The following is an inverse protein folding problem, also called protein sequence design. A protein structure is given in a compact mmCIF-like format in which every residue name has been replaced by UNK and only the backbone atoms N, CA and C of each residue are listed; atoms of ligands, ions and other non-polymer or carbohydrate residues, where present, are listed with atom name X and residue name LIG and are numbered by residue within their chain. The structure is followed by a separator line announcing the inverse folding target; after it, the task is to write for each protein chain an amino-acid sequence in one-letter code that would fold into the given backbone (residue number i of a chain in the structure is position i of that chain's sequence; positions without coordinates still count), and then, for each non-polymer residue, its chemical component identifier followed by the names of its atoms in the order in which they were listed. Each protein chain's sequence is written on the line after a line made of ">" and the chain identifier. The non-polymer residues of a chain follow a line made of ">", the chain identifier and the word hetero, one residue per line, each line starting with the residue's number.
data_IF_549456171241
#
_entry.id   IF_549456171241
#
_cell.length_a   1.000
_cell.length_b   1.000
_cell.length_c   1.000
_cell.angle_alpha   90.00
_cell.angle_beta   90.00
_cell.angle_gamma   90.00
#
_symmetry.space_group_name_H-M   'P 1'
#
loop_
_entity.id
_entity.type
_entity.pdbx_description
1 polymer ?
#
# COMPACT_ATOMS: atom_id res chain seq x y z
N UNK A 1 -70.61 -131.61 123.52
CA UNK A 1 -69.21 -132.15 122.15
C UNK A 1 -68.65 -131.60 121.33
N UNK A 2 -67.73 -131.54 121.22
CA UNK A 2 -67.07 -130.52 119.88
C UNK A 2 -66.78 -131.56 119.04
N UNK A 3 -67.76 -130.96 117.34
CA UNK A 3 -67.48 -131.63 116.22
C UNK A 3 -65.84 -131.68 115.90
N UNK A 4 -64.97 -132.10 115.61
CA UNK A 4 -63.66 -132.29 114.96
C UNK A 4 -63.60 -131.62 113.58
N UNK A 5 -63.25 -130.56 112.83
CA UNK A 5 -63.53 -130.12 111.46
C UNK A 5 -63.25 -131.05 110.33
N UNK A 6 -63.57 -130.65 109.54
CA UNK A 6 -63.75 -131.27 108.28
C UNK A 6 -62.85 -130.78 107.24
N UNK A 7 -62.02 -131.86 106.26
CA UNK A 7 -61.11 -130.97 105.24
C UNK A 7 -61.25 -132.02 104.03
N UNK A 8 -61.39 -130.93 102.58
CA UNK A 8 -61.93 -131.67 101.71
C UNK A 8 -60.41 -132.32 101.06
N UNK A 9 -60.02 -134.10 100.40
CA UNK A 9 -59.34 -134.78 100.05
C UNK A 9 -58.32 -134.35 98.12
N UNK A 10 -57.37 -134.33 97.79
CA UNK A 10 -57.32 -134.31 96.40
C UNK A 10 -57.99 -135.13 95.47
N UNK A 11 -58.92 -135.83 96.02
CA UNK A 11 -60.16 -136.44 95.24
C UNK A 11 -61.37 -135.63 95.51
N UNK A 12 -61.47 -134.41 96.45
CA UNK A 12 -62.79 -133.98 96.34
C UNK A 12 -64.13 -134.12 97.63
N UNK A 13 -63.41 -135.46 98.29
CA UNK A 13 -64.07 -136.52 98.96
C UNK A 13 -63.73 -135.13 100.51
N UNK A 14 -64.71 -135.30 101.37
CA UNK A 14 -64.74 -134.35 102.93
C UNK A 14 -64.58 -135.95 103.59
N UNK A 15 -63.56 -135.66 104.13
CA UNK A 15 -62.56 -136.53 105.15
C UNK A 15 -62.23 -135.60 106.71
N UNK A 16 -62.64 -136.96 107.74
CA UNK A 16 -62.12 -136.13 109.24
C UNK A 16 -61.09 -136.41 109.60
N UNK A 17 -60.24 -135.51 109.60
CA UNK A 17 -58.81 -135.03 110.59
C UNK A 17 -57.94 -135.95 111.23
N UNK A 18 -57.47 -136.69 111.18
CA UNK A 18 -56.82 -137.67 112.51
C UNK A 18 -55.85 -136.82 113.20
N UNK A 19 -55.87 -137.51 114.62
CA UNK A 19 -54.35 -136.55 115.23
C UNK A 19 -52.95 -137.13 114.88
N UNK A 20 -52.74 -136.29 113.91
CA UNK A 20 -51.53 -136.62 113.15
C UNK A 20 -51.06 -136.07 112.01
N UNK A 21 -52.37 -135.58 111.19
CA UNK A 21 -52.19 -135.87 109.90
C UNK A 21 -51.88 -134.05 109.74
N UNK A 22 -50.78 -133.86 108.79
CA UNK A 22 -50.53 -132.35 108.39
C UNK A 22 -51.18 -132.21 107.33
N UNK A 23 -51.29 -131.08 107.28
CA UNK A 23 -52.26 -130.41 105.95
C UNK A 23 -50.93 -130.13 104.99
N UNK A 24 -51.04 -130.50 103.91
CA UNK A 24 -49.99 -130.02 103.18
C UNK A 24 -50.45 -128.96 102.26
N UNK A 25 -50.33 -127.90 102.75
CA UNK A 25 -50.44 -126.21 102.18
C UNK A 25 -49.63 -125.89 100.82
N UNK A 26 -48.93 -127.02 100.22
CA UNK A 26 -48.62 -126.89 98.78
C UNK A 26 -48.67 -126.53 97.33
N UNK A 27 -50.18 -126.67 97.35
CA UNK A 27 -51.28 -126.74 96.43
C UNK A 27 -52.42 -125.53 96.32
N UNK A 28 -51.70 -124.53 97.19
CA UNK A 28 -52.30 -123.42 97.21
C UNK A 28 -52.22 -123.07 95.89
N UNK A 29 -53.00 -122.34 95.16
CA UNK A 29 -53.13 -121.94 93.91
C UNK A 29 -52.29 -120.45 93.46
N UNK A 30 -51.45 -120.15 94.41
CA UNK A 30 -50.35 -118.67 94.37
C UNK A 30 -49.95 -118.61 92.85
N UNK A 31 -48.90 -119.53 92.41
CA UNK A 31 -48.37 -119.54 91.48
C UNK A 31 -48.78 -118.87 90.16
N UNK A 32 -49.81 -118.88 90.04
CA UNK A 32 -50.55 -118.27 88.56
C UNK A 32 -50.83 -117.19 88.77
N UNK A 33 -50.95 -116.51 89.91
CA UNK A 33 -51.44 -115.27 90.05
C UNK A 33 -50.10 -114.38 90.24
N UNK A 34 -49.60 -114.51 90.62
CA UNK A 34 -47.87 -113.77 90.64
C UNK A 34 -47.14 -113.89 88.75
N UNK A 35 -47.45 -115.05 88.24
CA UNK A 35 -47.57 -115.34 87.12
C UNK A 35 -48.25 -114.20 85.90
N UNK A 36 -49.48 -114.26 86.27
CA UNK A 36 -50.43 -113.21 85.36
C UNK A 36 -49.63 -111.75 85.62
N UNK A 37 -49.95 -111.02 86.57
CA UNK A 37 -49.11 -109.99 87.49
C UNK A 37 -47.98 -109.19 86.87
N UNK A 38 -46.56 -110.51 86.89
CA UNK A 38 -45.45 -110.50 85.81
C UNK A 38 -46.02 -110.16 84.41
N UNK A 39 -46.67 -110.83 83.57
CA UNK A 39 -46.86 -111.01 82.35
C UNK A 39 -47.19 -109.72 82.13
N UNK A 40 -48.81 -108.97 83.27
CA UNK A 40 -49.47 -107.56 82.81
C UNK A 40 -48.43 -106.20 83.19
N UNK A 41 -47.44 -106.96 84.17
CA UNK A 41 -46.27 -105.63 84.19
C UNK A 41 -45.50 -106.04 82.78
N UNK A 42 -44.91 -106.63 82.69
CA UNK A 42 -44.30 -107.03 81.19
C UNK A 42 -45.22 -106.34 80.13
N UNK A 43 -46.31 -106.27 79.84
CA UNK A 43 -47.15 -105.64 78.76
C UNK A 43 -47.03 -104.14 79.06
N UNK A 44 -47.43 -103.80 80.18
CA UNK A 44 -47.56 -102.29 81.06
C UNK A 44 -45.90 -101.67 80.41
N UNK A 45 -45.01 -101.99 80.82
CA UNK A 45 -43.86 -101.49 80.47
C UNK A 45 -43.24 -101.60 79.19
N UNK A 46 -43.57 -102.80 77.81
CA UNK A 46 -43.37 -102.54 77.12
C UNK A 46 -43.97 -101.88 76.49
N UNK A 47 -45.47 -101.04 76.58
CA UNK A 47 -46.20 -100.47 76.10
C UNK A 47 -45.35 -98.89 76.00
N UNK A 48 -45.57 -98.65 77.41
CA UNK A 48 -44.22 -97.53 78.20
C UNK A 48 -43.48 -97.25 77.56
N UNK A 49 -42.40 -98.14 77.01
CA UNK A 49 -41.41 -98.08 76.65
C UNK A 49 -42.16 -97.71 75.16
N UNK A 50 -43.01 -98.19 74.27
CA UNK A 50 -43.29 -97.96 72.87
C UNK A 50 -43.62 -96.02 72.99
N UNK A 51 -44.30 -95.87 73.76
CA UNK A 51 -45.00 -94.30 73.85
C UNK A 51 -43.87 -93.75 74.05
N UNK A 52 -42.92 -94.00 74.99
CA UNK A 52 -41.97 -92.96 75.15
C UNK A 52 -40.63 -92.96 73.93
N UNK A 53 -40.64 -94.33 73.26
CA UNK A 53 -39.77 -93.92 72.01
C UNK A 53 -40.85 -93.29 70.72
N UNK A 54 -42.02 -93.34 70.45
CA UNK A 54 -42.63 -92.25 70.44
C UNK A 54 -42.81 -90.79 70.44
N UNK A 55 -42.82 -90.85 71.94
CA UNK A 55 -42.63 -89.40 72.23
C UNK A 55 -41.62 -88.43 71.94
N UNK A 56 -40.78 -89.30 72.26
CA UNK A 56 -39.26 -88.77 71.58
C UNK A 56 -38.90 -88.54 70.31
N UNK A 57 -39.18 -89.43 69.91
CA UNK A 57 -39.37 -89.30 68.30
C UNK A 57 -40.13 -88.19 67.17
N UNK A 58 -41.40 -87.77 67.75
CA UNK A 58 -42.07 -86.49 68.19
C UNK A 58 -41.73 -85.31 68.77
N UNK A 59 -40.87 -85.70 69.75
CA UNK A 59 -40.19 -84.63 69.54
C UNK A 59 -39.04 -83.54 69.38
N UNK A 60 -38.40 -85.23 68.73
CA UNK A 60 -37.21 -84.65 67.81
C UNK A 60 -37.43 -83.99 66.61
N UNK A 61 -38.81 -84.67 65.91
CA UNK A 61 -39.48 -84.53 64.50
C UNK A 61 -39.93 -82.95 64.80
N UNK A 62 -40.64 -82.48 65.98
CA UNK A 62 -40.83 -80.90 66.25
C UNK A 62 -39.75 -80.36 66.08
N UNK A 63 -38.77 -80.64 66.85
CA UNK A 63 -37.33 -80.00 66.51
C UNK A 63 -37.12 -80.16 65.48
N UNK A 64 -36.69 -80.77 64.17
CA UNK A 64 -36.21 -80.64 63.21
C UNK A 64 -37.08 -79.67 62.20
N UNK A 65 -38.49 -79.92 62.81
CA UNK A 65 -39.75 -78.67 61.67
C UNK A 65 -39.39 -77.64 62.37
N UNK A 66 -39.35 -77.00 63.53
CA UNK A 66 -38.60 -75.67 64.03
C UNK A 66 -37.47 -75.22 63.39
N UNK A 67 -36.17 -76.29 63.54
CA UNK A 67 -34.94 -76.06 62.78
C UNK A 67 -34.90 -75.79 61.04
N UNK A 68 -35.60 -76.44 60.70
CA UNK A 68 -35.61 -76.83 58.73
C UNK A 68 -36.94 -75.25 58.84
N UNK A 69 -37.68 -74.77 59.59
CA UNK A 69 -38.47 -73.53 59.44
C UNK A 69 -37.87 -72.38 59.77
N UNK A 70 -36.84 -72.57 60.64
CA UNK A 70 -36.00 -71.32 61.06
C UNK A 70 -34.54 -71.23 59.44
N UNK A 71 -34.31 -72.61 59.55
CA UNK A 71 -33.46 -71.78 58.56
C UNK A 71 -34.23 -72.04 56.65
N UNK A 72 -35.12 -72.08 56.77
CA UNK A 72 -35.84 -71.74 55.42
C UNK A 72 -36.22 -70.06 55.11
N UNK A 73 -36.52 -69.41 56.68
CA UNK A 73 -36.56 -68.16 57.25
C UNK A 73 -35.66 -67.11 56.96
N UNK A 74 -34.09 -67.66 57.32
CA UNK A 74 -32.62 -67.26 57.54
C UNK A 74 -31.93 -67.19 55.82
N UNK A 75 -31.97 -68.49 55.02
CA UNK A 75 -31.90 -68.69 53.79
C UNK A 75 -33.06 -67.35 52.61
N UNK A 76 -34.19 -67.54 53.18
CA UNK A 76 -35.05 -66.60 52.47
C UNK A 76 -34.64 -65.01 52.46
N UNK A 77 -33.59 -64.75 54.09
CA UNK A 77 -33.05 -63.12 54.50
C UNK A 77 -31.40 -63.60 54.29
N UNK A 78 -30.78 -64.15 53.39
CA UNK A 78 -29.71 -64.19 53.13
C UNK A 78 -29.30 -63.02 52.27
N UNK A 79 -30.41 -63.25 50.95
CA UNK A 79 -30.56 -61.93 50.34
C UNK A 79 -31.48 -61.19 50.40
N UNK A 80 -31.74 -60.27 51.08
CA UNK A 80 -32.93 -58.87 51.37
C UNK A 80 -33.47 -59.14 49.87
N UNK A 81 -35.10 -59.36 49.61
CA UNK A 81 -35.75 -58.73 48.50
C UNK A 81 -35.53 -57.45 48.80
N UNK A 82 -35.20 -56.75 49.61
CA UNK A 82 -35.29 -54.78 50.07
C UNK A 82 -33.67 -54.37 49.13
N UNK A 83 -32.80 -55.48 49.21
CA UNK A 83 -31.57 -55.04 48.76
C UNK A 83 -31.61 -54.54 46.86
N UNK A 84 -30.79 -53.77 46.13
CA UNK A 84 -30.99 -53.49 45.02
C UNK A 84 -29.09 -53.27 44.53
N UNK A 85 -29.46 -54.04 43.19
CA UNK A 85 -28.11 -53.53 42.26
C UNK A 85 -28.48 -52.35 41.58
N UNK A 86 -28.10 -50.99 41.64
CA UNK A 86 -28.26 -49.97 40.83
C UNK A 86 -29.62 -49.62 40.60
N UNK A 87 -30.43 -49.85 42.00
CA UNK A 87 -32.32 -49.46 41.67
C UNK A 87 -32.99 -50.91 41.51
N UNK A 88 -32.27 -51.74 40.88
CA UNK A 88 -33.01 -53.61 40.73
C UNK A 88 -33.19 -53.65 41.48
N UNK A 89 -34.19 -54.47 42.10
CA UNK A 89 -34.39 -55.53 42.93
C UNK A 89 -33.82 -56.91 42.99
N UNK A 90 -33.71 -57.32 43.81
CA UNK A 90 -33.30 -58.84 43.27
C UNK A 90 -34.10 -59.92 43.45
N UNK A 91 -34.54 -59.84 42.96
CA UNK A 91 -36.18 -60.68 42.96
C UNK A 91 -36.44 -61.88 41.79
N UNK A 92 -35.01 -61.79 40.68
CA UNK A 92 -34.50 -62.97 39.09
C UNK A 92 -32.94 -61.75 38.94
N UNK A 93 -32.62 -62.36 38.15
CA UNK A 93 -31.84 -62.31 37.14
C UNK A 93 -31.20 -60.75 37.05
N UNK A 94 -30.42 -59.96 37.50
CA UNK A 94 -30.32 -58.72 36.98
C UNK A 94 -29.45 -58.11 35.57
N UNK A 95 -30.24 -58.12 34.74
CA UNK A 95 -29.88 -56.90 33.41
C UNK A 95 -29.48 -55.72 33.73
N UNK A 96 -27.96 -55.79 33.81
CA UNK A 96 -27.31 -54.43 33.77
C UNK A 96 -27.30 -53.88 32.00
N UNK A 97 -27.77 -52.70 31.71
CA UNK A 97 -27.21 -51.56 30.65
C UNK A 97 -26.11 -50.39 31.05
N UNK A 98 -25.57 -50.21 30.37
CA UNK A 98 -24.68 -48.58 30.42
C UNK A 98 -25.62 -47.98 31.12
N UNK A 99 -26.57 -47.35 31.06
CA UNK A 99 -27.49 -46.06 31.76
C UNK A 99 -27.81 -46.59 32.94
N UNK A 100 -28.01 -47.79 33.34
CA UNK A 100 -27.86 -48.29 35.12
C UNK A 100 -26.55 -48.24 35.69
N UNK A 101 -25.53 -48.47 35.23
CA UNK A 101 -23.86 -48.37 35.80
C UNK A 101 -23.30 -47.06 35.35
N UNK A 102 -24.35 -45.84 34.85
CA UNK A 102 -23.49 -44.65 34.01
C UNK A 102 -22.64 -44.83 33.75
N UNK A 103 -22.43 -46.07 32.74
CA UNK A 103 -20.84 -46.33 31.95
C UNK A 103 -21.22 -46.16 30.54
N UNK A 104 -20.52 -45.96 29.26
CA UNK A 104 -20.43 -45.39 28.12
C UNK A 104 -21.24 -46.96 27.46
N UNK A 105 -22.13 -46.99 26.35
CA UNK A 105 -22.12 -47.98 25.54
C UNK A 105 -20.96 -48.21 24.27
N UNK A 106 -20.42 -49.12 24.55
CA UNK A 106 -19.01 -49.51 24.01
C UNK A 106 -19.70 -49.53 22.37
N UNK A 107 -21.23 -50.08 21.60
CA UNK A 107 -21.58 -49.33 20.67
C UNK A 107 -22.15 -48.28 19.63
N UNK A 108 -21.67 -47.12 20.78
CA UNK A 108 -21.62 -46.15 20.66
C UNK A 108 -20.43 -45.21 20.20
N UNK A 109 -19.12 -46.32 20.71
CA UNK A 109 -17.93 -45.51 20.31
C UNK A 109 -17.73 -45.49 18.87
N UNK A 110 -17.05 -44.18 18.26
CA UNK A 110 -16.57 -44.53 16.83
C UNK A 110 -17.98 -44.76 15.74
N UNK A 111 -18.89 -44.54 15.78
CA UNK A 111 -19.72 -44.14 15.23
C UNK A 111 -20.60 -42.82 14.83
N UNK A 112 -21.20 -42.72 13.44
CA UNK A 112 -21.59 -40.97 13.63
C UNK A 112 -22.99 -41.37 14.26
N UNK A 113 -22.74 -39.63 15.26
CA UNK A 113 -24.10 -39.50 16.36
C UNK A 113 -23.66 -40.24 17.33
N UNK A 114 -22.77 -40.67 17.67
CA UNK A 114 -21.92 -41.41 18.78
C UNK A 114 -20.76 -40.80 20.05
N UNK A 115 -19.96 -41.31 20.00
CA UNK A 115 -19.06 -41.12 21.24
C UNK A 115 -17.75 -41.29 20.53
N UNK A 116 -16.73 -39.99 20.79
CA UNK A 116 -15.52 -39.71 20.08
C UNK A 116 -14.69 -40.64 20.66
N UNK A 117 -13.34 -41.52 20.19
CA UNK A 117 -12.52 -42.22 21.40
C UNK A 117 -11.28 -41.37 20.74
N UNK A 118 -10.88 -41.50 22.35
CA UNK A 118 -9.21 -40.85 22.18
C UNK A 118 -8.51 -41.82 21.56
N UNK A 119 -7.37 -41.15 20.87
CA UNK A 119 -5.86 -41.94 20.61
C UNK A 119 -5.43 -42.62 21.14
N UNK A 120 -3.88 -43.28 20.71
CA UNK A 120 -3.16 -43.92 21.70
C UNK A 120 -2.12 -42.07 22.07
N UNK A 121 -2.16 -41.09 21.51
CA UNK A 121 -1.79 -39.86 22.13
C UNK A 121 -2.58 -39.25 23.18
N UNK A 122 -4.11 -39.57 23.29
CA UNK A 122 -5.03 -39.12 24.57
C UNK A 122 -5.35 -37.60 23.54
N UNK A 123 -5.75 -37.45 22.29
CA UNK A 123 -6.35 -37.05 21.24
C UNK A 123 -7.36 -37.46 20.46
N UNK A 124 -8.12 -36.60 20.14
CA UNK A 124 -9.04 -37.19 19.17
C UNK A 124 -8.48 -37.24 17.71
N UNK A 125 -9.03 -38.36 17.20
CA UNK A 125 -8.34 -38.80 15.64
C UNK A 125 -9.15 -37.68 14.89
N UNK A 126 -8.33 -37.50 13.96
CA UNK A 126 -8.38 -36.48 12.56
C UNK A 126 -9.70 -36.91 12.29
N UNK A 127 -10.03 -38.81 11.79
CA UNK A 127 -10.79 -39.17 11.09
C UNK A 127 -12.27 -38.66 11.90
N UNK A 128 -12.09 -38.41 13.14
CA UNK A 128 -13.47 -38.02 13.77
C UNK A 128 -13.72 -36.43 14.00
N UNK A 129 -12.80 -35.40 12.99
CA UNK A 129 -12.87 -34.08 13.18
C UNK A 129 -13.34 -33.73 11.74
N UNK A 130 -14.30 -32.69 11.43
CA UNK A 130 -15.30 -31.98 10.30
C UNK A 130 -13.80 -31.57 8.89
N UNK A 131 -14.51 -32.09 7.83
CA UNK A 131 -13.70 -31.66 6.71
C UNK A 131 -13.02 -30.18 7.07
N UNK A 132 -14.27 -29.60 7.08
CA UNK A 132 -14.05 -28.17 7.47
C UNK A 132 -13.02 -27.37 8.74
N UNK A 133 -12.94 -28.41 9.70
CA UNK A 133 -11.97 -28.46 10.62
C UNK A 133 -10.18 -28.48 10.24
N UNK A 134 -10.56 -29.41 8.71
CA UNK A 134 -9.47 -30.11 8.48
C UNK A 134 -9.10 -28.68 7.32
N UNK A 135 -10.20 -27.48 6.50
CA UNK A 135 -9.22 -26.35 5.97
C UNK A 135 -9.34 -25.62 6.92
N UNK A 136 -8.55 -26.00 8.10
CA UNK A 136 -8.18 -24.66 9.14
C UNK A 136 -6.77 -24.27 7.98
N UNK A 137 -6.55 -23.19 8.22
CA UNK A 137 -4.82 -23.00 7.43
C UNK A 137 -4.08 -23.42 8.62
N UNK A 138 -2.73 -24.59 8.51
CA UNK A 138 -1.93 -25.38 9.09
C UNK A 138 -0.73 -24.27 8.87
N UNK A 139 -0.08 -23.38 9.44
CA UNK A 139 1.18 -23.04 9.41
C UNK A 139 2.42 -24.39 9.53
N UNK A 140 3.27 -24.57 8.31
CA UNK A 140 3.96 -25.64 8.21
C UNK A 140 5.63 -24.84 8.14
N UNK A 141 5.38 -23.60 8.75
CA UNK A 141 6.85 -23.00 9.01
C UNK A 141 7.29 -22.05 7.78
N UNK A 142 8.42 -21.84 7.29
CA UNK A 142 9.10 -20.52 6.61
C UNK A 142 9.39 -21.52 5.02
N UNK A 143 9.24 -20.94 4.29
CA UNK A 143 9.68 -20.98 2.90
C UNK A 143 10.88 -19.92 2.05
N UNK A 144 11.39 -20.39 1.62
CA UNK A 144 12.82 -19.93 0.28
C UNK A 144 11.99 -19.92 -0.78
N UNK A 145 11.81 -19.15 -1.10
CA UNK A 145 11.13 -18.93 -2.87
C UNK A 145 12.06 -18.78 -4.19
N UNK A 146 13.76 -18.55 -3.48
CA UNK A 146 14.39 -18.38 -4.64
C UNK A 146 15.02 -19.89 -4.98
N UNK A 147 15.05 -21.20 -4.01
CA UNK A 147 15.60 -22.04 -3.70
C UNK A 147 14.29 -22.89 -3.66
N UNK A 148 13.04 -22.65 -3.56
CA UNK A 148 11.81 -23.73 -3.03
C UNK A 148 12.39 -24.89 -2.05
N UNK A 149 12.78 -24.06 -0.82
CA UNK A 149 13.00 -24.88 0.79
C UNK A 149 11.77 -24.30 1.33
N UNK A 150 11.68 -25.60 1.85
CA UNK A 150 11.18 -26.87 1.57
C UNK A 150 10.59 -27.22 0.14
N UNK A 151 10.63 -28.15 -0.79
CA UNK A 151 10.84 -28.45 -2.08
C UNK A 151 8.80 -28.67 -2.30
N UNK A 152 8.32 -27.44 -2.85
CA UNK A 152 6.80 -27.47 -3.21
C UNK A 152 6.66 -27.97 -4.51
N UNK A 153 5.54 -28.92 -5.01
CA UNK A 153 5.60 -29.23 -6.28
C UNK A 153 4.01 -28.93 -6.61
N UNK A 154 3.89 -28.26 -7.56
CA UNK A 154 2.72 -27.86 -8.18
C UNK A 154 1.81 -28.90 -7.84
N UNK A 155 0.57 -28.73 -7.69
CA UNK A 155 -0.72 -30.24 -7.24
C UNK A 155 -0.86 -30.86 -6.47
N UNK A 156 0.57 -30.43 -5.52
CA UNK A 156 0.52 -31.17 -4.83
C UNK A 156 0.83 -30.60 -3.07
N UNK A 157 0.18 -31.21 -2.22
CA UNK A 157 0.18 -31.05 -0.77
C UNK A 157 -0.92 -31.25 -0.16
N UNK A 158 -1.01 -31.06 0.97
CA UNK A 158 -2.09 -30.93 2.13
C UNK A 158 -2.84 -29.91 2.20
N UNK A 159 -4.40 -29.95 2.00
CA UNK A 159 -5.43 -29.04 2.29
C UNK A 159 -4.86 -27.72 3.04
N UNK A 160 -4.82 -26.53 2.98
CA UNK A 160 -4.73 -25.54 4.25
C UNK A 160 -3.34 -26.10 4.64
N UNK A 161 -2.38 -26.85 4.60
CA UNK A 161 -1.02 -26.05 4.59
C UNK A 161 -0.66 -25.00 3.71
N UNK A 162 -0.09 -24.19 4.70
CA UNK A 162 0.69 -22.86 4.49
C UNK A 162 2.17 -22.82 4.67
N UNK A 163 2.73 -22.04 4.29
CA UNK A 163 4.29 -21.61 4.27
C UNK A 163 4.43 -19.80 4.03
N UNK A 164 5.36 -19.19 4.85
CA UNK A 164 5.41 -17.97 4.54
C UNK A 164 6.47 -18.00 4.17
N UNK A 165 7.00 -16.64 2.99
CA UNK A 165 7.89 -16.35 2.17
C UNK A 165 9.34 -15.67 3.11
N UNK A 166 9.87 -16.21 3.60
CA UNK A 166 11.22 -15.57 4.39
C UNK A 166 12.55 -15.37 3.74
N UNK A 167 12.52 -15.82 2.21
CA UNK A 167 13.62 -15.34 1.09
C UNK A 167 12.81 -15.22 0.18
N UNK A 168 12.72 -13.73 -0.58
CA UNK A 168 11.70 -13.39 -1.79
C UNK A 168 12.87 -14.43 -2.87
N UNK A 169 11.82 -14.69 -4.13
CA UNK A 169 12.44 -15.56 -4.81
C UNK A 169 11.38 -15.81 -6.49
N UNK A 170 11.79 -16.48 -7.08
CA UNK A 170 11.39 -17.24 -8.20
C UNK A 170 11.31 -18.27 -8.74
N UNK A 171 10.04 -19.08 -7.90
CA UNK A 171 9.73 -20.32 -8.04
C UNK A 171 8.19 -20.52 -8.35
N UNK A 172 8.32 -21.46 -9.96
CA UNK A 172 7.36 -21.59 -10.27
C UNK A 172 6.15 -22.26 -10.21
N UNK A 173 5.17 -22.27 -9.26
CA UNK A 173 4.42 -23.01 -8.65
C UNK A 173 2.76 -22.86 -9.06
N UNK A 174 2.73 -23.64 -9.87
CA UNK A 174 1.00 -23.36 -9.73
C UNK A 174 0.43 -21.93 -10.69
N UNK A 175 1.48 -21.84 -11.32
CA UNK A 175 1.17 -20.35 -12.15
C UNK A 175 1.79 -19.46 -11.77
N UNK A 176 2.32 -19.38 -10.16
CA UNK A 176 2.68 -18.30 -9.74
C UNK A 176 4.40 -18.39 -9.61
N UNK A 177 4.97 -17.23 -10.17
CA UNK A 177 6.51 -17.25 -9.81
C UNK A 177 7.33 -15.95 -9.64
N UNK A 178 6.58 -15.08 -9.05
CA UNK A 178 7.33 -14.58 -8.30
C UNK A 178 6.79 -14.20 -6.61
N UNK A 179 7.38 -14.43 -5.76
CA UNK A 179 7.04 -14.54 -4.62
C UNK A 179 7.80 -13.13 -3.86
N UNK A 180 7.48 -12.52 -3.00
CA UNK A 180 7.94 -11.15 -2.28
C UNK A 180 8.10 -11.78 -0.72
N UNK A 181 8.93 -11.12 0.18
CA UNK A 181 8.87 -11.46 1.52
C UNK A 181 8.07 -10.93 2.08
N UNK A 182 7.12 -12.19 2.95
CA UNK A 182 6.41 -12.30 3.58
C UNK A 182 4.96 -12.58 3.05
N UNK A 183 4.84 -13.15 1.88
CA UNK A 183 4.09 -13.56 0.77
C UNK A 183 3.63 -15.26 1.86
N UNK A 184 2.26 -15.61 1.28
CA UNK A 184 1.96 -16.78 1.72
C UNK A 184 1.55 -17.77 0.75
N UNK A 185 2.44 -19.34 1.06
CA UNK A 185 1.98 -19.72 -0.05
C UNK A 185 0.72 -21.45 0.78
N UNK A 186 -0.17 -21.08 -0.13
CA UNK A 186 -1.00 -22.15 0.87
C UNK A 186 -1.90 -23.49 -0.17
N UNK A 187 -1.79 -24.18 -0.25
CA UNK A 187 -2.62 -25.48 -0.53
C UNK A 187 -4.45 -25.30 -0.12
N UNK A 188 -4.90 -25.41 -1.56
CA UNK A 188 -6.38 -25.46 -1.37
C UNK A 188 -6.73 -27.03 -1.56
N UNK A 189 -6.28 -27.80 -1.61
CA UNK A 189 -6.11 -29.33 -2.06
C UNK A 189 -6.27 -29.61 -3.62
N UNK A 190 -5.97 -28.90 -4.26
CA UNK A 190 -5.64 -28.99 -5.62
C UNK A 190 -4.37 -27.91 -6.16
N UNK A 191 -4.44 -27.06 -5.94
CA UNK A 191 -3.24 -26.06 -6.09
C UNK A 191 -2.59 -24.99 -5.02
N UNK A 192 -1.64 -24.58 -5.33
CA UNK A 192 -1.05 -24.06 -4.57
C UNK A 192 -1.59 -22.34 -4.69
N UNK A 193 -2.31 -21.66 -3.83
CA UNK A 193 -2.63 -20.08 -4.01
C UNK A 193 -1.43 -19.27 -3.17
N UNK A 194 -1.47 -18.01 -4.15
CA UNK A 194 -0.27 -17.08 -3.29
C UNK A 194 -1.43 -15.90 -2.96
N UNK A 195 -1.10 -15.78 -1.46
CA UNK A 195 -1.61 -14.82 -1.09
C UNK A 195 -0.85 -13.72 -0.36
N UNK A 196 -0.60 -12.23 -1.28
CA UNK A 196 0.36 -11.41 -1.17
C UNK A 196 0.45 -10.98 0.33
N UNK A 197 1.58 -10.82 0.76
CA UNK A 197 1.91 -10.57 2.49
C UNK A 197 3.06 -9.36 2.24
N UNK A 198 3.97 -8.90 0.82
CA UNK A 198 4.59 -8.03 0.89
C UNK A 198 4.44 -6.35 1.59
N UNK A 199 5.49 -6.32 2.14
CA UNK A 199 5.23 -4.88 3.19
C UNK A 199 5.26 -3.61 2.28
N UNK A 200 6.31 -4.21 0.73
CA UNK A 200 6.53 -2.82 -0.04
C UNK A 200 6.08 -2.90 -1.01
N UNK A 201 4.87 -3.52 -1.14
CA UNK A 201 3.84 -3.21 -2.22
C UNK A 201 3.15 -2.05 -2.36
N UNK A 202 2.63 -1.63 -3.34
CA UNK A 202 1.88 0.02 -3.74
C UNK A 202 0.67 -0.35 -2.74
N UNK A 203 0.38 -0.43 -1.62
CA UNK A 203 -1.10 -0.50 -1.45
C UNK A 203 -1.88 0.74 -2.16
N UNK A 204 -1.45 2.07 -2.13
CA UNK A 204 -2.21 3.37 -3.07
C UNK A 204 -1.06 3.97 -3.90
N UNK A 205 -1.83 4.49 -5.08
CA UNK A 205 -1.26 5.53 -5.60
C UNK A 205 -2.14 6.81 -5.44
N UNK A 206 -1.30 8.34 -4.85
CA UNK A 206 -2.98 9.49 -5.04
C UNK A 206 -4.17 8.40 -3.85
N UNK A 207 -3.91 7.96 -3.20
CA UNK A 207 -5.25 7.48 -2.18
C UNK A 207 -5.96 6.61 -2.95
N UNK A 208 -5.94 6.03 -3.97
CA UNK A 208 -6.91 4.94 -5.40
C UNK A 208 -5.82 3.78 -4.64
N UNK A 209 -6.73 2.48 -5.12
CA UNK A 209 -6.18 1.36 -4.96
C UNK A 209 -6.97 0.22 -6.23
N UNK A 210 -6.35 -0.78 -6.63
CA UNK A 210 -6.66 -1.38 -7.97
C UNK A 210 -6.24 -0.34 -8.95
N UNK A 211 -6.75 -0.89 -10.74
CA UNK A 211 -6.01 -0.42 -11.24
C UNK A 211 -6.14 1.21 -11.44
N UNK A 212 -5.37 1.58 -11.35
CA UNK A 212 -5.03 3.26 -11.42
C UNK A 212 -5.02 3.69 -12.63
N UNK A 213 -5.67 4.39 -13.12
CA UNK A 213 -5.61 5.40 -14.63
C UNK A 213 -4.95 6.25 -14.74
N UNK A 214 -3.59 7.07 -15.10
CA UNK A 214 -3.57 8.22 -14.54
C UNK A 214 -4.27 9.34 -15.27
N UNK A 215 -4.82 10.08 -14.87
CA UNK A 215 -5.36 11.78 -15.15
C UNK A 215 -4.70 12.43 -14.99
N UNK A 216 -5.12 13.67 -16.01
CA UNK A 216 -4.61 15.35 -15.88
C UNK A 216 -4.50 15.18 -14.32
N UNK A 217 -5.60 14.80 -13.40
CA UNK A 217 -5.59 15.59 -12.37
C UNK A 217 -4.21 15.07 -11.13
N UNK A 218 -3.78 14.43 -11.44
CA UNK A 218 -3.02 13.61 -10.98
C UNK A 218 -1.04 14.01 -11.18
N UNK A 219 -0.86 14.66 -12.09
CA UNK A 219 0.30 15.31 -12.28
C UNK A 219 0.24 17.16 -12.19
N UNK A 220 -0.78 17.55 -11.91
CA UNK A 220 -1.26 18.75 -11.76
C UNK A 220 0.44 19.23 -10.88
N UNK A 221 0.45 18.72 -10.19
CA UNK A 221 1.45 19.43 -9.20
C UNK A 221 2.99 19.12 -9.90
N UNK A 222 3.09 18.04 -10.14
CA UNK A 222 4.38 17.78 -11.30
C UNK A 222 4.52 18.12 -12.40
N UNK A 223 3.87 18.87 -13.20
CA UNK A 223 3.71 20.14 -14.00
C UNK A 223 3.85 21.42 -13.81
N UNK A 224 3.68 21.80 -12.26
CA UNK A 224 3.67 23.10 -12.15
C UNK A 224 5.53 23.77 -12.04
N UNK A 225 5.51 25.10 -12.79
CA UNK A 225 7.06 26.13 -12.54
C UNK A 225 7.47 25.32 -11.25
N UNK A 226 8.79 24.56 -11.47
CA UNK A 226 9.50 24.66 -10.22
C UNK A 226 9.29 23.19 -9.50
N UNK A 227 8.23 22.17 -10.09
CA UNK A 227 8.14 20.70 -9.51
C UNK A 227 9.06 19.66 -10.08
N UNK A 228 9.95 20.64 -10.84
CA UNK A 228 10.91 19.51 -11.68
C UNK A 228 12.18 20.14 -10.67
N UNK A 229 13.05 19.63 -9.34
CA UNK A 229 14.06 20.15 -8.96
C UNK A 229 15.38 19.98 -9.82
N UNK A 230 15.28 18.95 -10.70
CA UNK A 230 16.39 18.42 -11.31
C UNK A 230 16.28 19.47 -12.90
N UNK A 231 17.52 20.64 -12.39
CA UNK A 231 17.37 21.51 -13.67
C UNK A 231 17.61 21.04 -14.91
N UNK A 232 18.27 20.03 -14.81
CA UNK A 232 18.69 19.40 -16.42
C UNK A 232 16.59 18.88 -16.69
N UNK A 233 16.01 18.50 -16.13
CA UNK A 233 14.29 17.79 -16.79
C UNK A 233 13.83 19.44 -16.26
N UNK A 234 14.22 20.41 -15.54
CA UNK A 234 13.12 21.33 -15.48
C UNK A 234 12.76 22.14 -17.06
N UNK A 235 11.96 21.96 -17.55
CA UNK A 235 11.00 22.19 -18.55
C UNK A 235 11.57 23.80 -19.00
N UNK A 236 12.61 24.47 -19.03
CA UNK A 236 12.60 25.49 -19.44
C UNK A 236 12.42 26.12 -20.37
N UNK A 237 11.91 24.67 -21.58
CA UNK A 237 11.82 24.99 -23.11
C UNK A 237 10.20 25.07 -23.38
N UNK A 238 9.19 24.53 -22.24
CA UNK A 238 7.77 24.55 -22.89
C UNK A 238 7.56 25.64 -21.84
N UNK A 239 7.81 26.04 -20.79
CA UNK A 239 7.50 27.88 -19.97
C UNK A 239 7.83 28.73 -20.81
N UNK A 240 8.83 29.22 -21.55
CA UNK A 240 9.06 30.08 -22.08
C UNK A 240 9.37 30.62 -23.41
N UNK A 241 8.36 30.30 -24.07
CA UNK A 241 8.80 30.48 -25.55
C UNK A 241 8.72 32.11 -25.84
N UNK A 242 8.62 32.82 -24.97
CA UNK A 242 8.74 34.29 -24.61
C UNK A 242 10.14 34.55 -24.24
N UNK A 243 10.75 34.24 -23.78
CA UNK A 243 12.12 34.09 -22.82
C UNK A 243 13.36 34.79 -24.03
N UNK A 244 13.74 35.86 -23.28
CA UNK A 244 14.57 36.44 -23.22
C UNK A 244 15.75 35.92 -23.76
N UNK A 245 17.08 35.14 -24.78
CA UNK A 245 17.87 34.74 -25.50
C UNK A 245 18.90 35.26 -24.72
N UNK A 246 18.87 34.69 -23.12
CA UNK A 246 20.54 34.98 -22.36
C UNK A 246 21.25 33.94 -22.75
N UNK A 247 21.34 32.92 -23.29
CA UNK A 247 21.89 31.41 -23.34
C UNK A 247 23.08 31.61 -24.15
N UNK A 248 22.94 31.17 -25.37
CA UNK A 248 24.10 30.76 -25.96
C UNK A 248 23.81 31.41 -27.85
N UNK A 249 22.83 32.47 -27.74
CA UNK A 249 22.61 32.91 -28.97
C UNK A 249 23.71 34.16 -29.18
N UNK A 250 24.92 34.27 -30.16
CA UNK A 250 25.38 35.42 -30.68
C UNK A 250 24.17 36.01 -31.72
N UNK A 251 23.46 37.00 -31.75
CA UNK A 251 22.40 37.68 -32.14
C UNK A 251 22.97 38.57 -32.77
N UNK A 252 23.27 38.13 -34.44
CA UNK A 252 24.03 38.76 -35.42
C UNK A 252 22.96 39.52 -35.95
N UNK A 253 23.18 40.99 -35.81
CA UNK A 253 22.10 41.92 -37.03
C UNK A 253 22.90 41.78 -38.60
N UNK A 254 22.68 41.42 -39.62
CA UNK A 254 23.19 41.19 -41.00
C UNK A 254 22.71 42.02 -41.97
N UNK A 255 21.77 43.16 -41.19
CA UNK A 255 21.03 43.54 -42.02
C UNK A 255 20.05 44.92 -41.50
N UNK A 256 19.06 45.33 -42.48
CA UNK A 256 17.72 46.23 -41.91
C UNK A 256 17.59 45.91 -40.40
N UNK A 257 17.77 46.68 -39.39
CA UNK A 257 16.79 46.24 -38.24
C UNK A 257 15.31 46.78 -38.02
N UNK A 258 14.50 46.45 -38.70
CA UNK A 258 13.20 46.09 -38.90
C UNK A 258 12.44 45.19 -37.65
N UNK A 259 11.42 45.44 -36.78
CA UNK A 259 11.00 44.51 -35.96
C UNK A 259 9.32 45.40 -35.93
N UNK A 260 8.33 44.30 -36.11
CA UNK A 260 6.74 44.53 -35.91
C UNK A 260 6.13 44.17 -34.20
N UNK A 261 7.54 43.64 -33.23
CA UNK A 261 6.93 43.28 -31.57
C UNK A 261 5.82 44.85 -31.25
N UNK A 262 5.46 44.38 -29.75
CA UNK A 262 5.33 45.12 -28.67
C UNK A 262 5.81 45.97 -28.32
N UNK A 263 6.90 45.66 -27.89
CA UNK A 263 8.23 46.13 -27.34
C UNK A 263 9.05 46.37 -27.88
N UNK A 264 9.96 47.78 -27.39
CA UNK A 264 10.96 48.23 -28.35
C UNK A 264 12.30 47.22 -28.51
N UNK A 265 12.92 47.43 -29.08
CA UNK A 265 14.25 46.95 -29.88
C UNK A 265 15.36 48.13 -29.62
N UNK A 266 16.11 48.01 -28.56
CA UNK A 266 16.77 49.18 -28.21
C UNK A 266 17.82 49.09 -28.95
N UNK A 267 18.94 49.74 -29.76
CA UNK A 267 20.42 49.33 -30.37
C UNK A 267 20.99 50.59 -29.68
N UNK A 268 22.12 50.24 -29.29
CA UNK A 268 23.20 51.35 -28.84
C UNK A 268 24.14 51.46 -30.45
N UNK A 269 24.17 52.21 -30.69
CA UNK A 269 25.16 52.49 -32.01
C UNK A 269 26.53 53.49 -31.25
N UNK A 270 27.26 52.98 -31.31
CA UNK A 270 28.48 53.39 -30.56
C UNK A 270 28.50 54.78 -31.40
N UNK A 271 29.05 55.73 -30.59
CA UNK A 271 29.61 57.23 -31.02
C UNK A 271 30.01 56.84 -32.76
N UNK A 272 29.40 57.67 -33.44
CA UNK A 272 29.70 58.10 -34.55
C UNK A 272 30.43 59.30 -34.90
N UNK A 273 31.26 59.49 -35.34
CA UNK A 273 32.47 60.22 -35.50
C UNK A 273 32.08 61.72 -35.98
N UNK A 274 30.38 62.25 -36.12
CA UNK A 274 29.85 63.11 -36.72
C UNK A 274 28.82 63.35 -35.51
N UNK A 275 28.86 64.88 -35.22
CA UNK A 275 28.10 65.54 -34.31
C UNK A 275 27.13 66.41 -35.09
N UNK A 276 26.03 66.86 -34.31
CA UNK A 276 24.65 67.30 -34.62
C UNK A 276 25.10 68.53 -36.06
N UNK A 277 25.13 68.78 -37.02
CA UNK A 277 25.23 69.69 -37.90
C UNK A 277 24.89 69.53 -39.64
N UNK A 278 25.05 70.45 -40.54
CA UNK A 278 25.34 70.57 -41.96
C UNK A 278 26.08 70.57 -42.64
N UNK A 279 26.49 69.23 -43.21
CA UNK A 279 27.41 68.93 -44.15
C UNK A 279 27.34 68.93 -45.63
N UNK A 280 28.28 69.39 -45.89
CA UNK A 280 28.51 69.23 -47.26
C UNK A 280 29.38 68.30 -48.00
N UNK A 281 29.72 67.25 -47.48
CA UNK A 281 30.56 66.05 -47.76
C UNK A 281 29.97 65.24 -46.74
N UNK A 282 29.65 63.90 -46.63
CA UNK A 282 29.85 62.99 -45.44
C UNK A 282 30.65 61.77 -46.38
N UNK A 283 31.70 61.34 -45.50
CA UNK A 283 32.39 60.17 -45.94
C UNK A 283 31.46 59.17 -44.67
N UNK A 284 30.91 57.89 -45.64
CA UNK A 284 30.23 56.57 -45.26
C UNK A 284 31.31 55.55 -45.36
N UNK A 285 31.38 54.40 -44.33
CA UNK A 285 32.03 53.18 -44.24
C UNK A 285 30.91 52.82 -44.86
N UNK A 286 32.41 51.39 -45.42
CA UNK A 286 31.75 50.25 -46.23
C UNK A 286 30.34 49.65 -45.51
N UNK A 287 30.10 50.13 -44.53
CA UNK A 287 28.80 49.79 -43.83
C UNK A 287 27.49 50.57 -43.53
N UNK A 288 27.61 52.20 -44.66
CA UNK A 288 26.56 52.82 -44.91
C UNK A 288 26.55 53.85 -43.86
N UNK A 289 27.49 53.62 -42.97
CA UNK A 289 27.73 54.65 -41.83
C UNK A 289 28.09 56.00 -42.10
N UNK A 290 27.75 56.95 -41.64
CA UNK A 290 28.48 58.10 -41.40
C UNK A 290 29.49 58.27 -40.66
N UNK A 291 30.52 58.41 -40.84
CA UNK A 291 31.96 58.31 -39.75
C UNK A 291 32.96 59.54 -39.85
N UNK A 292 32.58 60.74 -40.79
CA UNK A 292 33.31 61.87 -41.02
C UNK A 292 32.48 63.12 -41.89
N UNK A 293 32.59 63.97 -41.86
CA UNK A 293 32.18 65.19 -42.65
C UNK A 293 32.98 66.10 -42.57
N UNK A 294 32.86 67.24 -43.88
CA UNK A 294 33.51 68.94 -44.29
C UNK A 294 32.18 69.93 -44.13
N UNK A 295 32.38 70.69 -43.46
CA UNK A 295 31.51 71.64 -43.46
C UNK A 295 31.11 72.28 -44.86
N UNK A 296 30.20 73.24 -45.18
CA UNK A 296 30.33 74.09 -46.36
C UNK A 296 30.65 75.39 -45.85
N UNK A 297 32.31 76.18 -46.78
CA UNK A 297 32.62 77.30 -46.42
C UNK A 297 32.39 78.00 -47.99
N UNK A 298 31.47 79.39 -48.06
CA UNK A 298 31.40 80.13 -49.36
C UNK A 298 32.64 80.47 -50.21
N UNK A 299 32.62 80.65 -51.22
CA UNK A 299 33.76 80.67 -52.21
C UNK A 299 33.36 82.37 -51.98
N UNK A 300 34.36 83.20 -51.34
CA UNK A 300 35.27 84.25 -51.61
C UNK A 300 36.32 84.68 -52.21
N UNK A 301 36.62 85.44 -52.93
CA UNK A 301 37.60 85.50 -53.66
C UNK A 301 38.25 87.10 -52.96
N UNK A 302 39.23 86.93 -51.99
CA UNK A 302 39.72 88.31 -51.80
C UNK A 302 40.72 88.92 -52.35
N UNK A 303 40.85 90.14 -52.89
CA UNK A 303 41.24 90.49 -53.68
C UNK A 303 42.45 91.98 -52.58
N UNK A 304 43.26 92.38 -53.83
CA UNK A 304 44.34 93.34 -53.47
C UNK A 304 44.65 94.46 -54.30
N UNK A 305 44.59 95.84 -53.77
CA UNK A 305 44.76 96.86 -54.58
C UNK A 305 46.28 97.10 -54.82
N UNK A 306 46.74 96.95 -56.03
CA UNK A 306 48.41 96.63 -56.61
C UNK A 306 48.21 97.80 -57.54
N UNK A 307 47.65 99.50 -57.60
CA UNK A 307 47.64 100.36 -57.94
C UNK A 307 48.69 100.97 -56.76
N UNK A 308 49.99 102.05 -56.91
CA UNK A 308 50.62 102.59 -55.65
C UNK A 308 49.92 104.16 -55.75
N UNK A 309 48.84 104.37 -56.86
CA UNK A 309 48.18 105.58 -56.36
C UNK A 309 47.00 105.22 -55.84
N UNK A 310 45.74 106.28 -54.94
CA UNK A 310 44.88 106.20 -54.35
C UNK A 310 43.87 106.26 -55.52
N UNK A 311 43.24 105.12 -55.78
CA UNK A 311 42.23 104.70 -56.75
C UNK A 311 40.85 105.68 -56.07
N UNK A 312 40.48 106.86 -57.02
CA UNK A 312 39.49 107.19 -56.25
C UNK A 312 37.80 107.24 -57.00
N UNK A 313 36.62 107.39 -56.19
CA UNK A 313 35.64 106.80 -56.51
C UNK A 313 35.15 107.11 -57.61
N UNK A 314 34.47 105.76 -58.25
CA UNK A 314 34.00 106.05 -59.73
C UNK A 314 35.27 105.50 -60.47
N UNK A 315 36.55 105.12 -60.18
CA UNK A 315 37.08 104.52 -61.33
C UNK A 315 37.19 103.60 -61.64
N UNK A 316 37.31 102.89 -62.55
CA UNK A 316 36.89 101.55 -63.12
C UNK A 316 38.17 100.84 -63.08
N UNK A 317 37.77 99.61 -62.30
CA UNK A 317 38.89 98.75 -61.53
C UNK A 317 38.88 97.18 -62.16
N UNK A 318 40.19 96.57 -62.78
CA UNK A 318 39.46 94.59 -63.22
C UNK A 318 40.91 94.09 -62.25
N UNK A 319 40.28 92.97 -62.47
CA UNK A 319 41.26 91.83 -62.05
C UNK A 319 42.53 91.59 -63.02
N UNK A 320 43.62 91.99 -62.76
CA UNK A 320 45.31 91.57 -63.25
C UNK A 320 45.50 90.61 -63.01
N UNK A 321 45.55 89.97 -61.87
CA UNK A 321 46.06 88.90 -62.12
C UNK A 321 45.07 87.98 -60.61
N UNK A 322 45.08 87.00 -60.29
CA UNK A 322 44.82 85.96 -58.63
C UNK A 322 44.93 86.98 -57.62
N UNK A 323 43.82 87.67 -57.11
CA UNK A 323 44.35 88.23 -55.88
C UNK A 323 44.33 89.60 -55.93
N UNK A 324 44.25 89.79 -56.78
CA UNK A 324 45.06 91.35 -57.23
C UNK A 324 43.97 92.53 -58.10
N UNK A 325 43.77 93.86 -57.92
CA UNK A 325 42.84 94.89 -58.64
C UNK A 325 43.80 96.07 -59.40
N UNK A 326 43.57 96.62 -60.20
CA UNK A 326 44.55 97.92 -60.72
C UNK A 326 43.33 98.36 -61.59
N UNK A 327 43.32 99.69 -61.84
CA UNK A 327 43.16 100.89 -62.97
C UNK A 327 42.62 100.10 -64.33
N UNK A 328 41.28 100.10 -64.79
CA UNK A 328 41.13 99.57 -66.18
C UNK A 328 41.92 101.19 -66.96
N UNK A 329 42.97 100.48 -68.22
CA UNK A 329 43.38 101.07 -68.93
C UNK A 329 42.67 100.69 -70.34
N UNK A 330 42.26 101.48 -71.17
CA UNK A 330 42.17 100.58 -72.58
C UNK A 330 42.54 100.77 -73.62
N UNK A 331 43.78 100.26 -73.64
CA UNK A 331 44.42 100.30 -74.75
C UNK A 331 45.05 99.24 -75.37
N UNK A 332 44.39 97.89 -74.86
CA UNK A 332 44.10 96.91 -75.46
C UNK A 332 43.18 95.25 -74.94
N UNK A 333 42.56 94.82 -75.36
CA UNK A 333 41.31 93.88 -75.42
C UNK A 333 41.41 92.61 -74.57
N UNK A 334 42.64 92.71 -73.83
CA UNK A 334 43.02 91.25 -73.45
C UNK A 334 42.59 90.47 -72.29
N UNK A 335 42.37 91.16 -71.01
CA UNK A 335 42.59 90.77 -69.51
C UNK A 335 42.01 92.18 -68.93
N UNK A 336 40.20 92.22 -68.39
CA UNK A 336 40.03 91.35 -67.42
C UNK A 336 38.23 91.64 -67.27
N UNK A 337 37.65 90.82 -66.46
CA UNK A 337 36.55 91.45 -65.83
C UNK A 337 36.57 92.01 -65.04
N UNK A 338 35.87 93.23 -65.34
CA UNK A 338 36.06 94.85 -64.40
C UNK A 338 34.73 94.12 -63.20
N UNK A 339 35.16 94.64 -62.28
CA UNK A 339 34.62 94.04 -60.69
C UNK A 339 34.72 95.46 -60.30
N UNK A 340 33.45 95.91 -60.14
CA UNK A 340 32.83 96.95 -59.28
C UNK A 340 33.73 98.09 -59.27
N UNK A 341 32.84 99.56 -59.55
CA UNK A 341 33.05 100.35 -59.58
C UNK A 341 33.11 100.86 -57.75
N UNK A 342 33.91 101.55 -57.50
CA UNK A 342 34.34 101.91 -56.07
C UNK A 342 33.61 103.07 -55.57
N UNK A 343 32.69 103.08 -54.36
CA UNK A 343 32.25 104.40 -53.84
C UNK A 343 33.37 105.38 -53.18
N UNK A 344 34.37 104.83 -52.68
CA UNK A 344 35.30 106.16 -51.93
C UNK A 344 37.01 105.68 -52.43
N UNK A 345 37.69 106.41 -52.04
CA UNK A 345 38.97 106.56 -51.89
C UNK A 345 39.48 105.17 -51.40
N UNK A 346 40.20 103.93 -52.31
CA UNK A 346 41.01 103.05 -52.00
C UNK A 346 42.46 103.19 -51.80
N UNK A 347 43.18 102.91 -51.14
CA UNK A 347 44.28 103.48 -50.59
C UNK A 347 45.33 102.29 -51.23
N UNK A 348 46.65 102.44 -51.57
CA UNK A 348 47.43 101.22 -52.09
C UNK A 348 47.44 100.45 -51.29
N UNK A 349 47.19 99.20 -51.36
CA UNK A 349 47.22 97.52 -50.60
C UNK A 349 46.09 97.62 -50.08
N UNK A 350 45.27 98.17 -50.28
CA UNK A 350 43.64 97.51 -49.36
C UNK A 350 43.45 96.28 -50.00
N UNK A 351 42.65 95.20 -48.58
CA UNK A 351 42.23 94.21 -49.31
C UNK A 351 40.74 94.03 -49.01
N UNK A 352 39.82 93.66 -50.03
CA UNK A 352 38.50 93.27 -49.68
C UNK A 352 37.78 92.22 -50.33
N UNK A 353 36.64 91.84 -50.19
CA UNK A 353 35.89 90.85 -50.59
C UNK A 353 34.67 91.16 -51.86
N UNK A 354 34.95 90.55 -53.33
CA UNK A 354 34.28 91.13 -54.49
C UNK A 354 33.50 90.04 -54.43
N UNK A 355 32.24 90.07 -55.00
CA UNK A 355 31.22 89.41 -55.20
C UNK A 355 31.28 89.18 -56.75
N UNK A 356 31.73 87.63 -57.08
CA UNK A 356 32.17 87.13 -58.35
C UNK A 356 30.80 87.07 -59.44
N UNK A 357 29.60 87.19 -58.64
CA UNK A 357 28.25 87.08 -58.99
C UNK A 357 27.09 88.36 -58.97
N UNK A 358 26.84 88.40 -60.59
CA UNK A 358 25.76 89.71 -60.47
C UNK A 358 26.61 90.80 -60.98
N UNK A 359 26.28 90.50 -62.74
CA UNK A 359 26.54 91.68 -63.98
C UNK A 359 26.25 93.56 -63.31
N UNK A 360 27.25 94.31 -62.93
CA UNK A 360 27.52 95.59 -63.03
C UNK A 360 26.27 95.69 -64.08
N UNK A 361 25.11 95.89 -64.08
CA UNK A 361 23.99 97.05 -64.90
C UNK A 361 23.93 98.64 -64.38
N UNK A 362 24.58 99.46 -65.36
CA UNK A 362 24.72 101.28 -65.04
C UNK A 362 23.52 101.29 -65.83
N UNK A 363 22.53 102.89 -65.50
CA UNK A 363 21.74 103.64 -66.28
C UNK A 363 22.60 104.25 -67.51
N UNK A 364 21.89 105.06 -68.39
CA UNK A 364 22.71 105.94 -69.24
C UNK A 364 23.39 107.13 -68.51
N UNK A 365 22.46 107.41 -67.60
CA UNK A 365 22.93 108.53 -66.39
C UNK A 365 24.14 108.08 -65.74
N UNK A 366 23.97 107.14 -65.11
CA UNK A 366 24.92 106.56 -64.90
C UNK A 366 25.99 106.59 -65.05
N UNK A 367 26.39 105.92 -66.27
CA UNK A 367 27.69 105.97 -67.30
C UNK A 367 27.75 107.22 -67.71
N UNK A 368 27.39 108.44 -68.34
CA UNK A 368 27.68 109.37 -68.62
C UNK A 368 28.36 110.22 -67.49
N UNK A 369 27.57 109.87 -66.35
CA UNK A 369 28.30 110.56 -65.24
C UNK A 369 29.83 110.17 -64.93
N UNK A 370 30.11 109.00 -65.24
CA UNK A 370 31.13 108.14 -64.70
C UNK A 370 32.30 108.25 -66.49
N UNK A 371 32.12 108.73 -66.81
CA UNK A 371 32.85 108.89 -68.55
C UNK A 371 32.95 110.41 -69.09
N UNK A 372 32.33 111.26 -68.68
CA UNK A 372 31.91 112.39 -69.13
C UNK A 372 31.48 112.58 -70.29
N UNK A 373 31.21 111.82 -71.11
CA UNK A 373 30.11 112.12 -72.41
C UNK A 373 29.26 112.52 -72.32
N UNK A 374 28.40 112.95 -73.89
CA UNK A 374 26.48 112.88 -73.19
C UNK A 374 26.01 111.05 -74.38
N UNK A 375 25.12 110.87 -73.72
CA UNK A 375 24.40 109.81 -75.01
C UNK A 375 24.56 108.55 -74.99
N UNK A 376 24.97 107.85 -73.86
CA UNK A 376 24.93 106.69 -73.65
C UNK A 376 25.32 105.19 -74.29
N UNK A 377 24.84 104.26 -74.08
CA UNK A 377 25.50 102.81 -74.40
C UNK A 377 24.11 102.72 -75.73
N UNK A 378 24.52 102.25 -76.94
CA UNK A 378 23.31 100.94 -77.92
C UNK A 378 22.95 99.75 -77.18
N UNK A 379 21.78 99.74 -76.75
CA UNK A 379 21.35 98.56 -76.30
C UNK A 379 22.21 97.37 -77.29
N UNK A 380 22.80 96.72 -76.57
CA UNK A 380 23.51 94.78 -77.36
C UNK A 380 24.55 95.31 -77.72
N UNK A 381 24.89 96.01 -77.55
CA UNK A 381 26.61 96.20 -78.10
C UNK A 381 27.42 95.96 -76.63
N UNK A 382 28.85 95.29 -77.09
CA UNK A 382 29.88 95.35 -76.09
C UNK A 382 30.82 96.33 -76.33
N UNK A 383 30.44 97.52 -75.20
CA UNK A 383 31.78 98.59 -75.18
C UNK A 383 32.97 97.86 -74.17
N UNK A 384 33.85 98.45 -75.04
CA UNK A 384 35.64 98.66 -74.12
C UNK A 384 35.56 99.72 -74.07
N UNK A 385 36.14 100.31 -72.63
CA UNK A 385 36.36 100.90 -72.30
C UNK A 385 37.56 102.05 -73.00
N UNK A 386 37.92 102.93 -73.35
CA UNK A 386 39.61 103.88 -73.64
C UNK A 386 40.28 103.88 -72.38
#
# INVERSE_FOLDING_TARGET
>A
MLRKPLVLDDAGDMQRLQPGDLIDLTNVQDAASATHVDQQLAIVNTNLIAVQTTANSAATAADLLTEVTNRIQEDALLVPKTTTVNGKALTSDINLNSADIGSVDIASIGIPGGIVPLGADGKVAMSYMNDSLLGAMIYQGVWDASLNIPALVAGTGSKGHYYKVNVAGSSLIDGNDVWGLGDIIVFDGLVWDKIEGSATDVTSVFGRVGAVVLMSSDVVDALLPGAIPNAALANTAVADLSGINTGDQTIVMSGDIVGSGTGAIVTALSQTGIVPGTYSVLTIDDKGRAIAGDNVIPNTLKMFNADITVLVAGTPVYANVSDSVKQAIATTKLTSTVIGLVNSDIVPGAQGDIKESNELVLDTAQWDLITGGSGGLVFGATYYLS
#
